data_IF_885350592448
#
_entry.id   IF_885350592448
#
_cell.length_a   1.000
_cell.length_b   1.000
_cell.length_c   1.000
_cell.angle_alpha   90.00
_cell.angle_beta   90.00
_cell.angle_gamma   90.00
#
_symmetry.space_group_name_H-M   'P 1'
#
loop_
_entity.id
_entity.type
_entity.pdbx_description
1 polymer ?
#
# COMPACT_ATOMS: atom_id res chain seq x y z
N UNK A 1 -20.33 -4.32 -25.34
CA UNK A 1 -19.40 -4.40 -23.86
C UNK A 1 -18.09 -3.96 -23.97
N UNK A 2 -18.14 -2.64 -23.73
CA UNK A 2 -18.46 -2.14 -21.96
C UNK A 2 -17.08 -2.51 -21.48
N UNK A 3 -16.31 -0.96 -22.12
CA UNK A 3 -15.02 -0.67 -21.85
C UNK A 3 -15.04 -0.02 -20.59
N UNK A 4 -14.58 -0.54 -19.66
CA UNK A 4 -14.07 -0.45 -17.93
C UNK A 4 -13.83 0.76 -18.11
N UNK A 5 -13.93 2.08 -18.03
CA UNK A 5 -13.21 3.87 -18.33
C UNK A 5 -12.39 2.97 -17.32
N UNK A 6 -11.05 2.71 -17.76
CA UNK A 6 -10.01 3.05 -16.83
C UNK A 6 -9.72 4.06 -16.20
N UNK A 7 -9.46 4.29 -14.79
CA UNK A 7 -9.07 5.34 -13.94
C UNK A 7 -7.86 5.71 -14.21
N UNK A 8 -7.69 6.64 -15.42
CA UNK A 8 -6.78 7.29 -16.24
C UNK A 8 -6.06 7.92 -15.17
N UNK A 9 -5.27 7.77 -14.44
CA UNK A 9 -4.08 8.27 -13.77
C UNK A 9 -3.39 9.64 -14.74
N UNK A 10 -3.64 11.13 -13.56
CA UNK A 10 -2.69 12.16 -14.81
C UNK A 10 -1.65 12.27 -14.81
N UNK A 11 -0.83 11.58 -13.73
CA UNK A 11 0.55 11.44 -13.95
C UNK A 11 1.31 9.74 -13.40
N UNK A 12 2.30 9.32 -13.46
CA UNK A 12 3.18 8.42 -13.13
C UNK A 12 3.97 8.96 -12.11
N UNK A 13 3.27 9.76 -10.97
CA UNK A 13 3.97 10.14 -9.64
C UNK A 13 3.40 9.41 -8.53
N UNK A 14 3.96 9.19 -7.30
CA UNK A 14 3.48 9.39 -6.03
C UNK A 14 2.46 10.45 -5.45
N UNK A 15 1.04 9.61 -5.73
CA UNK A 15 0.06 10.68 -4.80
C UNK A 15 -0.83 10.28 -3.35
N UNK A 16 -1.51 10.95 -3.02
CA UNK A 16 -2.51 10.61 -1.88
C UNK A 16 -2.81 9.10 -1.80
N UNK A 17 -3.13 9.19 -3.52
CA UNK A 17 -4.26 7.41 -2.84
C UNK A 17 -2.96 6.11 -3.05
N UNK A 18 -1.64 6.13 -2.97
CA UNK A 18 -0.53 5.38 -3.00
C UNK A 18 -0.49 5.44 -1.49
N UNK A 19 -0.54 6.27 -0.56
CA UNK A 19 0.05 6.60 0.73
C UNK A 19 -1.21 6.15 1.58
N UNK A 20 -1.23 5.39 3.05
CA UNK A 20 -2.19 4.96 3.53
C UNK A 20 -1.17 5.68 5.08
N UNK A 21 -1.91 6.39 5.95
CA UNK A 21 -1.83 6.53 7.30
C UNK A 21 -2.68 6.13 8.29
N UNK A 22 -1.87 5.03 8.83
CA UNK A 22 -1.95 4.44 10.20
C UNK A 22 -2.41 5.17 11.65
N UNK A 23 -3.02 5.03 12.43
CA UNK A 23 -2.99 4.79 13.73
C UNK A 23 -2.72 3.52 13.76
N UNK A 24 -2.14 2.77 14.83
CA UNK A 24 -1.57 1.39 14.83
C UNK A 24 -1.68 1.54 16.64
N UNK A 25 -2.22 0.49 17.26
CA UNK A 25 -1.95 -0.64 18.86
C UNK A 25 -0.18 -0.34 18.93
N UNK A 26 0.07 0.21 19.62
CA UNK A 26 1.36 -0.52 20.00
C UNK A 26 2.05 -1.50 20.85
N UNK A 27 2.52 -2.77 19.46
CA UNK A 27 2.49 -4.45 20.52
C UNK A 27 3.53 -4.49 21.35
N UNK A 28 4.14 -3.49 21.95
CA UNK A 28 5.46 -2.97 22.98
C UNK A 28 4.46 -2.51 24.21
N UNK A 29 3.21 -2.33 24.12
CA UNK A 29 2.64 -1.66 25.37
C UNK A 29 2.96 -0.49 25.64
N UNK A 30 3.20 0.26 24.71
CA UNK A 30 3.55 1.25 25.16
C UNK A 30 2.18 2.59 25.20
N UNK A 31 2.23 3.09 26.07
CA UNK A 31 0.77 4.16 26.91
C UNK A 31 0.57 4.91 25.43
N UNK A 32 0.83 4.91 24.32
CA UNK A 32 0.55 5.63 22.72
C UNK A 32 0.52 4.68 21.74
N UNK A 33 -0.37 4.63 21.15
CA UNK A 33 -0.78 4.07 19.63
C UNK A 33 0.17 5.06 18.76
N UNK A 34 0.66 4.08 17.84
CA UNK A 34 1.63 5.07 16.95
C UNK A 34 1.43 4.96 15.65
N UNK A 35 1.45 6.45 15.21
CA UNK A 35 1.25 6.19 13.49
C UNK A 35 2.17 5.84 12.59
N UNK A 36 1.51 4.85 11.34
CA UNK A 36 2.62 3.53 10.25
C UNK A 36 1.88 4.47 9.40
N UNK A 37 3.16 4.24 8.60
CA UNK A 37 2.72 5.42 6.91
C UNK A 37 2.98 3.84 5.95
N UNK A 38 1.86 3.23 5.30
CA UNK A 38 2.16 2.52 3.45
C UNK A 38 2.37 2.83 2.89
N UNK A 39 4.07 2.75 2.34
CA UNK A 39 3.98 3.61 0.83
C UNK A 39 3.58 2.72 -0.28
N UNK A 40 2.81 2.65 -1.27
CA UNK A 40 2.96 1.67 -2.47
C UNK A 40 3.30 2.55 -3.86
N UNK A 41 4.58 1.78 -4.15
CA UNK A 41 5.32 2.24 -5.01
C UNK A 41 4.72 1.25 -6.36
N UNK A 42 3.66 1.69 -7.03
CA UNK A 42 2.93 0.90 -8.33
C UNK A 42 4.02 1.76 -9.65
N UNK A 43 4.33 2.64 -9.81
CA UNK A 43 4.73 3.37 -11.19
C UNK A 43 6.42 3.57 -11.13
N UNK A 44 6.92 2.34 -11.15
CA UNK A 44 8.48 2.14 -10.81
C UNK A 44 8.81 2.07 -12.37
N UNK A 45 10.34 2.19 -12.37
CA UNK A 45 11.12 1.95 -13.73
C UNK A 45 10.55 0.37 -13.90
N UNK A 46 10.10 0.31 -15.79
CA UNK A 46 9.94 -1.00 -16.36
C UNK A 46 8.21 -1.70 -15.73
N UNK A 47 7.45 -0.68 -15.32
CA UNK A 47 6.25 -1.46 -14.51
C UNK A 47 5.38 -2.08 -15.59
N UNK A 48 5.51 -1.31 -16.33
CA UNK A 48 5.00 -1.93 -17.75
C UNK A 48 5.48 -3.45 -18.01
N UNK A 49 6.06 -3.79 -17.84
CA UNK A 49 6.73 -5.28 -17.86
C UNK A 49 6.53 -6.16 -16.67
N UNK A 50 6.69 -5.46 -15.48
CA UNK A 50 6.24 -6.04 -13.97
C UNK A 50 5.24 -4.72 -13.62
N UNK A 51 4.31 -5.48 -13.60
CA UNK A 51 3.31 -4.46 -12.90
C UNK A 51 3.45 -4.66 -11.29
N UNK A 52 3.88 -5.39 -10.36
CA UNK A 52 4.10 -6.16 -9.18
C UNK A 52 4.20 -4.98 -8.66
N UNK A 53 3.50 -3.61 -7.60
CA UNK A 53 4.29 -3.39 -6.97
C UNK A 53 4.98 -3.02 -5.88
N UNK A 54 5.49 -2.64 -4.78
CA UNK A 54 6.46 -2.81 -3.95
C UNK A 54 5.73 -2.40 -2.87
N UNK A 55 5.72 -2.36 -1.72
CA UNK A 55 5.19 -1.71 -0.92
C UNK A 55 5.86 -1.86 0.68
N UNK A 56 6.32 -0.31 1.00
CA UNK A 56 7.15 0.01 2.23
C UNK A 56 6.42 0.52 3.45
N UNK A 57 6.92 0.55 4.46
CA UNK A 57 6.17 0.75 5.67
C UNK A 57 7.60 1.65 6.21
N UNK A 58 6.83 2.66 7.48
CA UNK A 58 7.32 3.81 8.11
C UNK A 58 6.59 3.99 9.15
N UNK A 59 7.52 3.89 10.20
CA UNK A 59 6.88 4.37 11.43
C UNK A 59 7.37 5.61 11.91
N UNK A 60 7.36 5.94 13.18
CA UNK A 60 7.50 8.07 13.64
C UNK A 60 9.18 7.16 14.20
N UNK A 61 9.75 8.44 13.91
CA UNK A 61 11.03 8.56 14.50
C UNK A 61 11.29 9.36 15.24
N UNK A 62 11.94 9.47 16.22
CA UNK A 62 12.29 10.28 17.43
C UNK A 62 13.41 11.49 16.89
N UNK A 63 14.02 11.32 15.86
CA UNK A 63 13.97 12.84 15.57
C UNK A 63 12.84 13.01 14.38
N UNK A 64 12.53 14.52 14.20
CA UNK A 64 11.51 14.71 12.82
C UNK A 64 12.00 15.16 12.06
N UNK A 65 13.41 15.65 11.26
CA UNK A 65 14.29 15.59 10.48
C UNK A 65 14.16 14.19 9.65
N UNK A 66 14.14 12.94 10.18
CA UNK A 66 14.19 11.67 9.56
C UNK A 66 12.88 11.17 9.59
N UNK A 67 11.89 11.86 10.28
CA UNK A 67 10.97 11.09 10.31
C UNK A 67 9.90 11.56 9.47
N UNK A 68 9.75 10.18 8.09
CA UNK A 68 9.02 10.62 7.28
C UNK A 68 7.32 11.01 7.34
N UNK A 69 6.92 10.33 8.32
CA UNK A 69 5.34 10.44 8.54
C UNK A 69 5.04 11.86 9.28
N UNK A 70 6.24 12.95 9.62
CA UNK A 70 6.09 14.18 10.09
C UNK A 70 6.30 15.21 8.85
N UNK A 71 6.87 14.60 7.95
CA UNK A 71 7.19 15.19 6.75
C UNK A 71 5.78 15.20 5.87
N UNK A 72 5.34 14.15 5.67
CA UNK A 72 4.56 13.94 5.47
C UNK A 72 2.91 14.65 5.33
N UNK A 73 2.45 14.38 6.94
CA UNK A 73 1.27 15.42 7.49
C UNK A 73 1.58 16.52 7.80
N UNK A 74 2.82 17.14 7.44
CA UNK A 74 3.21 18.26 7.40
C UNK A 74 2.67 18.59 5.65
N UNK A 75 2.78 18.37 4.93
CA UNK A 75 2.31 18.25 2.98
C UNK A 75 0.36 17.86 3.39
N UNK A 76 0.03 17.26 3.76
CA UNK A 76 -1.19 17.22 3.83
C UNK A 76 -1.76 17.76 4.98
N UNK A 77 -1.15 18.65 5.98
CA UNK A 77 -2.12 19.89 7.01
C UNK A 77 -1.87 20.78 5.93
N UNK A 78 -1.11 21.31 5.19
CA UNK A 78 -0.63 22.96 4.30
C UNK A 78 -1.90 22.18 2.90
N UNK A 79 -2.04 20.92 2.30
CA UNK A 79 -3.43 20.81 1.23
C UNK A 79 -4.32 20.53 1.86
N UNK A 80 -4.42 20.67 3.20
CA UNK A 80 -5.95 19.84 3.39
C UNK A 80 -6.72 19.01 3.27
N UNK A 81 -6.06 17.90 3.31
CA UNK A 81 -6.10 16.79 2.76
C UNK A 81 -7.10 15.65 3.48
N UNK A 82 -6.65 15.64 4.43
CA UNK A 82 -7.60 14.83 5.51
C UNK A 82 -9.02 14.97 5.50
N UNK A 83 -10.20 13.86 5.07
CA UNK A 83 -11.33 13.56 4.74
C UNK A 83 -12.09 14.51 6.45
N UNK A 84 -11.50 13.55 7.61
CA UNK A 84 -11.86 13.68 8.82
C UNK A 84 -11.69 15.51 8.96
N UNK A 85 -13.13 16.28 9.36
CA UNK A 85 -12.88 17.77 9.47
C UNK A 85 -12.21 17.80 11.09
N UNK A 86 -11.89 16.85 11.80
CA UNK A 86 -11.22 16.83 13.13
C UNK A 86 -9.64 17.14 13.18
N UNK A 87 -9.03 16.28 12.16
CA UNK A 87 -7.48 16.81 11.90
C UNK A 87 -7.09 17.94 11.13
N UNK A 88 -7.02 18.67 11.88
CA UNK A 88 -6.61 20.05 10.97
C UNK A 88 -5.35 20.31 11.93
N UNK A 89 -4.63 19.91 12.97
CA UNK A 89 -3.32 20.41 13.28
C UNK A 89 -2.59 19.02 13.44
N UNK A 90 -1.17 19.34 13.53
CA UNK A 90 -0.37 18.16 14.27
C UNK A 90 -0.74 17.22 15.41
N UNK A 91 -0.76 17.65 16.36
CA UNK A 91 -1.26 17.98 17.78
C UNK A 91 -2.60 16.73 17.88
N UNK A 92 -3.55 17.07 17.34
CA UNK A 92 -4.82 15.67 16.48
C UNK A 92 -4.39 14.60 15.83
N UNK A 93 -3.72 15.00 14.90
CA UNK A 93 -3.23 13.46 14.09
C UNK A 93 -2.22 13.02 15.00
N UNK A 94 -1.16 13.76 15.63
CA UNK A 94 -0.40 12.96 16.44
C UNK A 94 -0.58 11.96 17.77
N UNK A 95 -1.85 12.98 18.40
CA UNK A 95 -2.38 12.09 19.25
C UNK A 95 -3.83 11.22 18.74
N UNK A 96 -4.27 11.27 17.89
CA UNK A 96 -5.50 9.94 17.17
C UNK A 96 -4.97 9.08 17.66
N UNK A 97 -6.33 8.12 18.44
CA UNK A 97 -6.10 7.13 18.76
C UNK A 97 -7.12 5.97 18.11
N UNK A 98 -6.32 4.39 17.94
CA UNK A 98 -7.66 3.73 17.63
C UNK A 98 -8.58 3.31 18.62
N UNK A 99 -9.86 3.31 18.07
CA UNK A 99 -11.19 3.69 18.66
C UNK A 99 -11.76 2.44 18.62
N UNK A 100 -12.49 0.99 19.68
CA UNK A 100 -13.20 0.45 19.16
C UNK A 100 -12.24 -0.75 18.98
N UNK A 101 -12.55 -1.94 18.70
CA UNK A 101 -12.26 -3.66 19.03
C UNK A 101 -11.44 -3.70 17.66
N UNK A 102 -10.61 -2.69 17.14
CA UNK A 102 -9.94 -2.75 15.98
C UNK A 102 -8.34 -2.44 15.97
N UNK A 103 -7.68 -3.34 15.41
CA UNK A 103 -5.94 -3.36 15.38
C UNK A 103 -5.56 -1.87 14.97
N UNK A 104 -6.30 -1.10 14.10
CA UNK A 104 -6.08 0.14 13.46
C UNK A 104 -6.83 0.78 13.20
N UNK A 105 -6.62 2.42 13.06
CA UNK A 105 -7.80 3.15 12.25
C UNK A 105 -6.59 3.63 10.89
N UNK A 106 -7.53 3.79 9.73
CA UNK A 106 -6.89 4.70 8.20
C UNK A 106 -7.56 5.85 8.78
N UNK A 107 -6.72 6.58 8.68
CA UNK A 107 -7.01 8.43 8.63
C UNK A 107 -7.05 8.67 6.86
N UNK A 108 -8.27 9.00 6.44
CA UNK A 108 -8.56 8.80 4.97
C UNK A 108 -8.35 10.42 4.47
N UNK A 109 -7.93 10.24 2.99
CA UNK A 109 -7.92 11.68 2.28
C UNK A 109 -9.14 12.06 1.65
N UNK A 110 -9.37 13.06 1.69
CA UNK A 110 -10.52 13.53 0.48
C UNK A 110 -10.65 12.95 -0.73
N UNK A 111 -12.06 12.87 -1.54
CA UNK A 111 -11.50 12.49 -2.78
C UNK A 111 -11.02 13.16 -3.88
N UNK A 112 -11.38 13.91 -3.82
CA UNK A 112 -10.36 15.31 -4.73
C UNK A 112 -8.61 15.17 -4.41
N UNK A 113 -8.83 14.92 -3.66
CA UNK A 113 -6.74 14.74 -3.02
C UNK A 113 -5.99 13.34 -3.78
N UNK A 114 -7.20 12.57 -3.83
CA UNK A 114 -6.14 11.65 -4.17
C UNK A 114 -5.22 10.95 -5.36
N UNK A 115 -5.84 11.95 -6.54
CA UNK A 115 -4.87 11.96 -7.54
C UNK A 115 -4.11 13.13 -7.34
N UNK A 116 -3.73 13.68 -6.15
CA UNK A 116 -2.42 14.93 -6.57
C UNK A 116 -1.40 14.11 -5.78
N UNK A 117 -0.34 14.75 -6.69
CA UNK A 117 1.20 14.18 -6.25
C UNK A 117 1.68 14.88 -4.87
N UNK A 118 2.41 13.70 -4.43
CA UNK A 118 2.83 14.17 -3.19
C UNK A 118 4.04 14.95 -2.97
N UNK A 119 4.99 15.06 -4.17
CA UNK A 119 6.28 15.25 -4.78
C UNK A 119 5.82 16.62 -5.77
N UNK A 120 5.86 17.92 -5.59
CA UNK A 120 5.62 18.49 -6.50
C UNK A 120 6.61 19.92 -7.09
N UNK A 121 6.05 20.31 -8.48
CA UNK A 121 7.31 21.71 -8.43
C UNK A 121 6.65 22.79 -7.29
N UNK A 122 7.98 23.42 -7.35
CA UNK A 122 7.47 24.84 -6.77
C UNK A 122 7.15 25.90 -6.47
N UNK A 123 6.70 25.62 -8.33
CA UNK A 123 5.64 26.62 -9.23
C UNK A 123 4.43 25.90 -9.68
N UNK A 124 4.14 24.63 -9.21
CA UNK A 124 2.51 24.19 -9.78
C UNK A 124 2.41 23.02 -9.21
N UNK A 125 1.10 22.63 -9.21
CA UNK A 125 0.97 21.19 -8.28
C UNK A 125 1.08 20.05 -9.37
N UNK A 126 1.78 19.93 -10.47
CA UNK A 126 2.24 19.46 -11.35
C UNK A 126 3.65 18.06 -10.52
N UNK A 127 3.52 16.54 -10.93
CA UNK A 127 4.27 16.18 -10.48
C UNK A 127 5.97 16.68 -10.30
N UNK A 128 6.50 16.56 -8.77
CA UNK A 128 8.28 16.62 -9.41
C UNK A 128 8.75 16.23 -10.40
N UNK A 129 9.58 16.56 -11.62
CA UNK A 129 10.00 15.98 -12.33
C UNK A 129 11.69 15.39 -11.72
N UNK A 130 12.21 14.42 -12.67
CA UNK A 130 13.42 13.72 -12.08
C UNK A 130 14.65 14.86 -12.67
N UNK A 131 14.69 15.65 -13.48
CA UNK A 131 15.68 16.33 -13.56
C UNK A 131 15.68 17.39 -12.07
N UNK A 132 14.60 17.76 -12.52
CA UNK A 132 14.61 18.73 -11.02
C UNK A 132 15.05 18.46 -9.59
N UNK A 133 14.55 16.88 -9.45
CA UNK A 133 14.60 16.20 -8.30
C UNK A 133 16.44 15.77 -8.22
N UNK A 134 16.99 15.60 -9.71
CA UNK A 134 18.09 15.38 -9.78
C UNK A 134 19.38 16.85 -9.39
N UNK A 135 18.91 17.82 -10.15
CA UNK A 135 19.68 18.97 -9.98
C UNK A 135 19.69 20.20 -8.45
N UNK A 136 18.63 19.41 -7.61
CA UNK A 136 17.93 19.95 -6.31
C UNK A 136 19.02 19.57 -5.45
N UNK A 137 19.64 17.54 -5.35
CA UNK A 137 20.35 17.08 -5.10
C UNK A 137 21.64 17.08 -5.12
N UNK A 138 22.21 17.76 -6.52
CA UNK A 138 23.24 17.65 -7.12
C UNK A 138 23.95 19.10 -6.07
N UNK A 139 22.63 20.35 -6.29
CA UNK A 139 23.14 21.17 -5.55
C UNK A 139 23.53 21.48 -4.19
N UNK A 140 21.84 20.80 -3.14
CA UNK A 140 22.26 20.29 -1.87
C UNK A 140 23.90 19.58 -1.67
N UNK A 141 24.37 18.64 -2.51
CA UNK A 141 25.76 18.14 -2.48
C UNK A 141 26.51 19.13 -2.37
N UNK A 142 26.61 20.03 -3.21
CA UNK A 142 27.60 21.00 -3.27
C UNK A 142 27.60 22.14 -1.80
N UNK A 143 26.71 22.37 -1.48
CA UNK A 143 26.16 23.22 -0.64
C UNK A 143 26.54 22.59 0.72
N UNK A 144 26.35 21.37 1.12
CA UNK A 144 26.61 20.60 2.17
C UNK A 144 28.24 20.42 2.15
N UNK A 145 29.39 20.88 1.25
CA UNK A 145 30.71 20.30 1.07
C UNK A 145 31.16 19.00 0.75
N UNK A 146 30.02 18.27 -0.10
CA UNK A 146 29.99 16.73 -0.11
C UNK A 146 30.85 16.31 -1.43
N UNK A 147 32.11 16.50 -1.63
CA UNK A 147 33.07 15.97 -2.75
C UNK A 147 32.15 15.33 -3.72
N UNK A 148 31.64 14.41 -3.91
CA UNK A 148 31.32 13.15 -4.29
C UNK A 148 29.39 14.23 -5.27
N UNK A 149 29.34 13.64 -5.93
CA UNK A 149 28.16 14.19 -6.80
C UNK A 149 27.01 13.50 -5.81
N UNK A 150 25.99 14.24 -5.46
CA UNK A 150 24.73 13.62 -4.46
C UNK A 150 23.63 13.38 -5.65
N UNK A 151 23.34 12.06 -5.54
CA UNK A 151 22.20 11.89 -6.68
C UNK A 151 21.39 10.64 -5.73
N UNK A 152 20.01 10.81 -6.56
CA UNK A 152 19.47 9.55 -6.00
C UNK A 152 19.87 8.16 -5.74
N UNK A 153 20.73 7.81 -6.86
CA UNK A 153 21.30 6.34 -6.62
C UNK A 153 22.09 6.37 -5.67
N UNK A 154 22.80 7.59 -4.92
CA UNK A 154 23.25 7.38 -3.89
C UNK A 154 22.82 6.40 -2.85
N UNK A 155 21.34 6.98 -2.61
CA UNK A 155 20.77 6.77 -1.14
C UNK A 155 20.34 5.10 -1.90
N UNK A 156 19.76 5.01 -2.92
CA UNK A 156 19.67 4.02 -3.94
C UNK A 156 20.54 2.42 -3.27
N UNK A 157 22.12 2.97 -3.47
CA UNK A 157 22.99 2.34 -2.96
C UNK A 157 23.32 1.94 -1.81
N UNK A 158 22.74 2.78 -1.02
CA UNK A 158 22.99 3.14 0.56
C UNK A 158 22.37 1.98 1.00
N UNK A 159 20.54 2.24 0.86
CA UNK A 159 19.49 1.15 1.05
C UNK A 159 19.97 -0.09 0.93
N UNK A 160 20.37 -0.22 -0.41
CA UNK A 160 20.90 -1.79 -0.73
C UNK A 160 21.98 -2.59 -0.07
N UNK A 161 22.97 -1.84 0.39
CA UNK A 161 24.50 -2.51 0.64
C UNK A 161 24.16 -2.48 2.09
N UNK A 162 23.20 -1.28 2.94
CA UNK A 162 22.44 -1.73 4.96
C UNK A 162 21.21 -3.42 4.69
N UNK A 163 20.42 -3.57 3.31
CA UNK A 163 19.78 -4.46 3.43
C UNK A 163 20.58 -5.49 2.90
N UNK A 164 21.40 -5.67 2.18
CA UNK A 164 22.66 -6.58 1.99
C UNK A 164 23.10 -7.40 2.98
N UNK A 165 23.22 -6.51 3.98
CA UNK A 165 23.88 -6.77 5.31
C UNK A 165 23.39 -7.60 6.32
N UNK A 166 21.67 -6.97 6.18
CA UNK A 166 21.01 -7.15 7.53
C UNK A 166 19.61 -8.17 7.39
N UNK A 167 19.48 -8.33 5.96
CA UNK A 167 18.46 -9.16 5.18
C UNK A 167 19.19 -10.21 4.07
N UNK A 168 17.63 -11.48 3.73
CA UNK A 168 18.27 -11.88 3.20
C UNK A 168 18.15 -11.51 1.82
N UNK A 169 18.84 -12.33 0.81
CA UNK A 169 18.92 -12.14 -0.78
C UNK A 169 17.53 -11.76 -1.36
N UNK A 170 16.89 -12.39 -0.68
CA UNK A 170 15.11 -12.61 -1.55
C UNK A 170 14.36 -10.77 -1.04
N UNK A 171 14.92 -10.89 -0.10
CA UNK A 171 14.55 -9.18 0.61
C UNK A 171 15.42 -8.24 -0.10
N UNK A 172 16.58 -8.38 -0.04
CA UNK A 172 17.46 -7.44 -0.78
C UNK A 172 16.83 -7.56 -2.07
N UNK A 173 16.78 -8.44 -2.78
CA UNK A 173 15.76 -8.23 -4.24
C UNK A 173 15.17 -7.72 -4.61
N UNK A 174 13.86 -7.84 -3.53
CA UNK A 174 12.27 -7.41 -3.58
C UNK A 174 12.81 -6.00 -3.43
N UNK A 175 13.54 -5.41 -2.47
CA UNK A 175 13.83 -4.07 -2.30
C UNK A 175 14.02 -3.57 -3.36
N UNK A 176 15.15 -3.90 -3.81
CA UNK A 176 16.05 -3.54 -5.07
C UNK A 176 15.15 -3.83 -6.43
N UNK A 177 13.76 -4.47 -6.55
CA UNK A 177 12.91 -4.60 -7.67
C UNK A 177 14.13 -5.85 -8.66
N UNK A 178 15.34 -6.37 -8.06
CA UNK A 178 15.93 -7.43 -8.32
C UNK A 178 14.99 -8.96 -8.59
N UNK A 179 15.34 -9.39 -9.78
CA UNK A 179 15.04 -11.00 -10.09
C UNK A 179 16.09 -11.59 -10.05
N UNK A 180 16.53 -11.97 -9.39
CA UNK A 180 18.12 -12.76 -9.39
C UNK A 180 17.39 -14.21 -9.01
N UNK A 181 17.63 -15.43 -9.94
CA UNK A 181 17.48 -16.72 -9.64
C UNK A 181 16.48 -17.51 -8.97
N UNK A 182 14.92 -16.60 -8.17
CA UNK A 182 14.31 -16.95 -7.75
C UNK A 182 12.98 -16.20 -8.50
N UNK A 183 13.07 -16.09 -9.66
CA UNK A 183 12.10 -14.70 -10.65
C UNK A 183 10.66 -15.30 -10.77
N UNK A 184 10.62 -16.55 -10.16
CA UNK A 184 9.07 -17.41 -10.29
C UNK A 184 8.51 -16.89 -9.20
N UNK A 185 9.21 -17.50 -7.62
CA UNK A 185 8.95 -17.07 -6.35
C UNK A 185 8.50 -16.05 -6.20
N UNK A 186 9.22 -14.38 -6.46
CA UNK A 186 9.59 -13.50 -6.40
C UNK A 186 8.06 -12.42 -6.83
N UNK A 187 8.34 -13.34 -8.53
CA UNK A 187 7.35 -12.87 -9.29
C UNK A 187 5.90 -13.22 -8.26
N UNK A 188 5.26 -14.49 -8.15
CA UNK A 188 3.80 -14.70 -8.05
C UNK A 188 3.98 -15.14 -6.48
N UNK A 189 5.08 -15.47 -5.67
CA UNK A 189 4.33 -15.58 -4.25
C UNK A 189 4.60 -14.61 -3.41
N UNK A 190 5.64 -13.92 -3.26
CA UNK A 190 6.07 -12.88 -2.67
C UNK A 190 5.48 -12.03 -2.25
N UNK A 191 5.14 -11.21 -1.81
CA UNK A 191 4.16 -10.25 -0.82
C UNK A 191 4.57 -9.05 -1.64
N UNK A 192 3.62 -8.22 -1.93
CA UNK A 192 4.23 -7.00 -2.18
C UNK A 192 4.61 -5.70 -1.32
N UNK A 193 4.17 -6.47 -0.06
CA UNK A 193 4.21 -5.90 1.19
C UNK A 193 5.96 -6.32 1.65
N UNK A 194 7.40 -4.96 2.02
CA UNK A 194 8.47 -5.71 2.16
C UNK A 194 8.32 -5.98 4.05
N UNK A 195 8.47 -7.39 4.41
CA UNK A 195 8.73 -7.43 5.49
C UNK A 195 9.66 -7.57 6.08
N UNK A 196 10.25 -6.56 6.18
CA UNK A 196 11.88 -6.12 6.82
C UNK A 196 11.86 -4.89 6.94
N UNK A 197 12.60 -4.02 8.13
CA UNK A 197 12.24 -2.48 8.69
C UNK A 197 13.66 -1.95 8.15
N UNK A 198 13.02 -1.59 6.45
CA UNK A 198 13.91 -0.86 5.75
C UNK A 198 14.45 0.44 6.34
N UNK A 199 13.50 1.21 7.21
CA UNK A 199 13.95 2.53 7.71
C UNK A 199 14.52 2.21 8.64
N UNK A 200 14.43 1.22 9.98
CA UNK A 200 15.07 1.45 10.66
C UNK A 200 16.67 0.85 10.54
N UNK A 201 16.94 -0.37 9.71
CA UNK A 201 17.88 -0.70 9.28
C UNK A 201 19.23 0.52 8.31
N UNK A 202 18.47 1.49 7.62
CA UNK A 202 18.76 2.44 6.84
C UNK A 202 19.28 3.34 8.01
N UNK A 203 18.42 4.17 9.07
CA UNK A 203 19.02 4.98 10.01
C UNK A 203 19.63 4.39 10.76
N UNK A 204 19.79 3.57 10.83
CA UNK A 204 21.12 2.42 11.88
C UNK A 204 20.15 2.05 13.40
N UNK A 205 19.04 2.36 13.64
CA UNK A 205 18.34 2.02 14.86
C UNK A 205 17.87 1.04 15.16
N UNK A 206 17.50 0.37 16.11
CA UNK A 206 16.77 -0.68 16.43
C UNK A 206 15.42 -1.06 15.75
N UNK A 207 15.10 -2.28 15.25
CA UNK A 207 13.90 -2.51 14.35
C UNK A 207 12.64 -2.20 15.33
N UNK A 208 11.62 -1.96 14.21
CA UNK A 208 10.90 -1.41 14.94
C UNK A 208 9.78 -2.84 14.48
N UNK A 209 10.18 -4.08 15.10
CA UNK A 209 9.67 -5.42 14.33
C UNK A 209 8.49 -5.63 14.37
N UNK A 210 7.77 -5.17 15.90
CA UNK A 210 6.77 -5.86 16.57
C UNK A 210 5.47 -5.04 14.96
N UNK A 211 5.74 -4.05 14.69
CA UNK A 211 4.83 -2.36 14.65
C UNK A 211 4.70 -3.20 12.95
N UNK A 212 6.09 -3.11 12.03
CA UNK A 212 5.84 -3.86 11.15
C UNK A 212 5.41 -5.61 10.89
N UNK A 213 5.70 -6.44 11.75
CA UNK A 213 4.73 -7.89 11.05
C UNK A 213 3.21 -7.46 11.49
N UNK A 214 2.58 -6.50 12.48
CA UNK A 214 1.59 -6.21 12.66
C UNK A 214 0.90 -5.45 11.42
N UNK A 215 1.15 -4.62 10.48
CA UNK A 215 1.27 -4.07 9.66
C UNK A 215 0.84 -4.96 8.02
N UNK A 216 1.99 -6.25 7.91
CA UNK A 216 1.76 -7.02 7.28
C UNK A 216 1.11 -8.54 7.29
N UNK A 217 0.29 -8.14 8.40
CA UNK A 217 -0.53 -9.49 9.19
C UNK A 217 -1.91 -8.96 8.01
N UNK A 218 -2.68 -9.76 7.41
CA UNK A 218 -4.06 -9.73 6.79
C UNK A 218 -4.91 -9.32 7.86
N UNK A 219 -5.12 -9.42 8.82
CA UNK A 219 -6.12 -9.49 9.98
C UNK A 219 -6.22 -7.45 10.21
N UNK A 220 -5.03 -7.17 9.98
CA UNK A 220 -4.71 -5.40 10.76
C UNK A 220 -6.10 -4.40 10.54
N UNK A 221 -6.80 -4.92 9.56
CA UNK A 221 -8.18 -4.12 9.31
C UNK A 221 -9.04 -4.83 9.51
N UNK A 222 -9.36 -6.06 10.37
CA UNK A 222 -10.22 -6.85 10.91
C UNK A 222 -11.21 -6.13 11.95
N UNK A 223 -12.32 -5.55 11.47
CA UNK A 223 -13.25 -5.07 12.59
C UNK A 223 -14.24 -6.20 13.06
N UNK A 224 -13.79 -6.79 14.63
CA UNK A 224 -15.25 -7.71 14.77
C UNK A 224 -16.40 -7.80 15.06
N UNK A 225 -16.69 -6.51 14.87
CA UNK A 225 -18.40 -5.87 15.03
C UNK A 225 -18.60 -5.65 13.68
N UNK A 226 -17.62 -6.29 12.14
CA UNK A 226 -18.17 -6.40 10.73
C UNK A 226 -19.52 -7.79 11.01
N UNK A 227 -20.70 -6.98 10.37
CA UNK A 227 -21.41 -8.10 9.89
C UNK A 227 -20.86 -9.66 9.46
N UNK A 228 -21.21 -11.03 9.88
CA UNK A 228 -20.29 -11.87 8.79
C UNK A 228 -21.73 -12.91 8.61
N UNK A 229 -22.94 -11.93 8.40
CA UNK A 229 -24.13 -12.84 8.23
C UNK A 229 -25.12 -11.42 7.75
N UNK A 230 -25.36 -11.58 6.69
CA UNK A 230 -27.03 -10.37 6.07
C UNK A 230 -27.95 -11.13 6.15
N UNK A 231 -28.76 -10.36 6.94
CA UNK A 231 -30.04 -10.92 7.54
C UNK A 231 -31.26 -11.53 6.79
N UNK A 232 -31.27 -12.38 7.12
CA UNK A 232 -32.42 -13.34 5.58
C UNK A 232 -33.82 -12.27 5.22
N UNK A 233 -34.47 -11.24 5.99
CA UNK A 233 -34.83 -10.11 5.32
C UNK A 233 -34.24 -9.33 3.91
N UNK A 234 -33.36 -9.05 4.23
CA UNK A 234 -31.90 -8.14 3.44
C UNK A 234 -31.79 -9.16 1.91
N UNK A 235 -31.65 -10.17 2.73
CA UNK A 235 -31.21 -11.28 1.13
C UNK A 235 -32.05 -11.66 0.37
N UNK A 236 -33.43 -11.88 0.53
CA UNK A 236 -34.98 -12.02 0.59
C UNK A 236 -35.18 -11.11 -0.66
N UNK A 237 -35.00 -9.79 0.12
CA UNK A 237 -35.74 -8.50 -0.96
C UNK A 237 -34.54 -8.32 -2.10
N UNK A 238 -33.23 -8.70 -2.15
CA UNK A 238 -32.45 -8.95 -3.65
C UNK A 238 -32.94 -9.25 -4.87
N UNK A 239 -33.16 -8.37 -5.47
CA UNK A 239 -33.54 -9.80 -7.04
C UNK A 239 -32.56 -10.64 -6.99
N UNK A 240 -33.24 -11.40 -8.19
CA UNK A 240 -32.24 -12.32 -8.43
C UNK A 240 -31.76 -12.22 -9.54
N UNK A 241 -29.67 -12.46 -9.57
CA UNK A 241 -29.00 -12.21 -10.15
C UNK A 241 -29.20 -13.10 -11.37
N UNK A 242 -29.32 -11.90 -12.58
CA UNK A 242 -29.63 -12.58 -13.91
C UNK A 242 -29.09 -13.19 -14.65
N UNK A 243 -27.97 -13.87 -13.96
CA UNK A 243 -26.31 -14.41 -14.76
C UNK A 243 -26.94 -15.95 -13.96
N UNK A 244 -26.68 -15.54 -12.50
CA UNK A 244 -27.21 -17.14 -11.71
C UNK A 244 -28.19 -17.33 -12.60
N UNK A 245 -29.44 -17.04 -12.61
CA UNK A 245 -30.39 -17.02 -12.88
C UNK A 245 -30.41 -17.92 -14.39
N UNK A 246 -29.88 -17.35 -15.05
CA UNK A 246 -30.06 -17.63 -16.67
C UNK A 246 -29.23 -18.97 -16.79
N UNK A 247 -28.24 -19.57 -15.44
CA UNK A 247 -27.30 -20.52 -15.39
C UNK A 247 -28.31 -21.55 -15.07
N UNK A 248 -29.22 -21.10 -13.75
CA UNK A 248 -29.84 -22.42 -13.43
C UNK A 248 -31.10 -22.89 -14.35
N UNK A 249 -31.59 -22.33 -15.21
CA UNK A 249 -32.23 -22.14 -16.03
C UNK A 249 -31.91 -23.43 -17.37
N UNK A 250 -29.60 -22.67 -17.58
CA UNK A 250 -29.61 -23.61 -18.15
C UNK A 250 -29.12 -24.73 -18.00
N UNK A 251 -29.05 -25.18 -16.32
CA UNK A 251 -28.67 -26.19 -15.64
C UNK A 251 -29.65 -27.23 -15.97
N UNK A 252 -31.27 -26.14 -15.36
CA UNK A 252 -31.92 -27.65 -15.76
C UNK A 252 -32.94 -27.96 -17.30
N UNK A 253 -32.40 -27.20 -18.58
CA UNK A 253 -32.52 -28.24 -19.60
C UNK A 253 -31.67 -28.63 -20.09
N UNK A 254 -30.49 -28.65 -19.19
CA UNK A 254 -29.13 -29.89 -19.85
C UNK A 254 -29.99 -30.55 -19.03
N UNK A 255 -30.11 -30.66 -17.60
CA UNK A 255 -31.10 -31.76 -16.51
C UNK A 255 -32.05 -32.64 -17.39
N UNK A 256 -33.34 -31.75 -18.22
CA UNK A 256 -34.33 -32.41 -18.51
C UNK A 256 -34.18 -33.24 -20.10
N UNK A 257 -32.84 -32.89 -20.45
CA UNK A 257 -32.50 -33.65 -21.73
C UNK A 257 -32.14 -34.81 -20.86
N UNK A 258 -32.93 -36.66 -21.82
CA UNK A 258 -32.36 -37.71 -21.36
C UNK A 258 -30.70 -37.68 -21.67
N UNK A 259 -30.04 -37.40 -21.11
CA UNK A 259 -28.22 -37.69 -21.03
C UNK A 259 -28.14 -39.65 -21.04
N UNK A 260 -27.85 -39.97 -21.71
CA UNK A 260 -27.41 -40.97 -21.62
C UNK A 260 -25.76 -41.20 -21.13
N UNK A 261 -25.56 -41.60 -20.16
CA UNK A 261 -23.97 -41.79 -19.46
C UNK A 261 -23.73 -42.76 -20.25
N UNK A 262 -23.25 -43.27 -21.15
CA UNK A 262 -22.62 -44.44 -21.63
C UNK A 262 -21.23 -44.96 -20.20
N UNK A 263 -22.41 -46.14 -19.75
CA UNK A 263 -21.31 -47.12 -18.83
C UNK A 263 -22.21 -47.17 -17.34
N UNK A 264 -22.94 -46.30 -17.35
CA UNK A 264 -23.75 -46.71 -15.13
C UNK A 264 -25.29 -46.97 -15.75
N UNK A 265 -25.74 -47.80 -14.69
CA UNK A 265 -26.86 -48.84 -14.67
C UNK A 265 -27.83 -47.89 -14.30
N UNK A 266 -28.39 -47.03 -14.72
CA UNK A 266 -29.21 -46.08 -14.22
C UNK A 266 -30.16 -45.73 -15.32
N UNK A 267 -30.32 -46.63 -16.23
CA UNK A 267 -30.93 -46.02 -17.35
C UNK A 267 -32.83 -47.07 -17.13
N UNK A 268 -33.45 -45.73 -16.71
CA UNK A 268 -35.13 -46.15 -16.46
C UNK A 268 -35.68 -45.21 -17.97
N UNK A 269 -36.47 -45.81 -18.76
CA UNK A 269 -37.15 -45.36 -19.81
C UNK A 269 -38.04 -44.34 -19.55
#
# INVERSE_FOLDING_TARGET
>A
MGGVEGDTRLCDALCYEDVRLLVVHSPDNSERDVLAMEVKLSHHKGHNKRPKPTVFFFTEVDDPIFCAITHFVSLALADNAFDAPSLTTPRRIFEERVRGPVNCTELHWKEEMLKTPIFRRDDSEAALPYNQLHDSLNRLGKIAGIKEVLTSYCFRRGTANVVDHAATDAVRDQVMRHNANSALHNGHYANEKVRFDVQSAGLGRPSVDGVLRMLTHMSLMCDPRAPVHVPDEYLAALPPDPMITALEQEREQLKAGAYRIQGTSIEAE
#
